data_IF_058704929939
#
_entry.id   IF_058704929939
#
_cell.length_a   1.000
_cell.length_b   1.000
_cell.length_c   1.000
_cell.angle_alpha   90.00
_cell.angle_beta   90.00
_cell.angle_gamma   90.00
#
_symmetry.space_group_name_H-M   'P 1'
#
loop_
_entity.id
_entity.type
_entity.pdbx_description
1 polymer ?
#
# COMPACT_ATOMS: atom_id res chain seq x y z
N UNK A 1 25.30 18.47 9.42
CA UNK A 1 24.63 17.60 10.22
C UNK A 1 23.73 16.37 9.34
N UNK A 2 22.30 16.97 8.40
CA UNK A 2 22.02 16.81 7.19
C UNK A 2 22.00 16.19 6.80
N UNK A 3 23.28 16.12 6.03
CA UNK A 3 23.79 15.39 4.47
C UNK A 3 24.52 14.45 5.38
N UNK A 4 24.57 13.81 6.64
CA UNK A 4 25.13 12.51 6.97
C UNK A 4 23.95 11.65 7.73
N UNK A 5 22.82 11.82 7.79
CA UNK A 5 21.74 11.24 7.43
C UNK A 5 22.07 9.90 6.63
N UNK A 6 22.35 8.95 6.76
CA UNK A 6 22.71 7.67 6.15
C UNK A 6 21.41 6.92 4.75
N UNK A 7 20.06 7.39 5.40
CA UNK A 7 18.87 7.03 4.92
C UNK A 7 18.30 8.07 4.17
N UNK A 8 18.54 9.33 4.10
CA UNK A 8 18.37 10.28 3.44
C UNK A 8 19.61 10.46 2.14
N UNK A 9 20.67 9.68 2.45
CA UNK A 9 21.55 9.67 1.29
C UNK A 9 21.16 8.71 0.36
N UNK A 10 20.74 7.42 1.10
CA UNK A 10 20.42 6.27 0.39
C UNK A 10 18.89 6.44 -0.72
N UNK A 11 18.17 7.55 -0.10
CA UNK A 11 17.00 8.02 -1.04
C UNK A 11 17.05 8.71 -2.02
N UNK A 12 17.91 9.53 -1.52
CA UNK A 12 18.67 10.39 -2.82
C UNK A 12 19.65 9.71 -3.61
N UNK A 13 20.37 8.77 -3.42
CA UNK A 13 21.16 8.00 -4.38
C UNK A 13 20.12 6.76 -5.23
N UNK A 14 19.18 7.09 -4.70
CA UNK A 14 17.69 6.04 -5.82
C UNK A 14 17.36 6.72 -6.51
N UNK A 15 17.12 7.96 -6.19
CA UNK A 15 16.65 9.25 -7.01
C UNK A 15 17.47 9.51 -8.23
N UNK A 16 18.83 9.76 -7.50
CA UNK A 16 19.80 10.02 -8.57
C UNK A 16 20.21 8.76 -9.67
N UNK A 17 19.94 7.53 -8.94
CA UNK A 17 20.62 6.17 -10.12
C UNK A 17 19.14 6.19 -11.23
N UNK A 18 17.61 6.47 -10.81
CA UNK A 18 16.81 6.82 -11.59
C UNK A 18 16.62 7.95 -12.70
N UNK A 19 17.09 8.82 -12.21
CA UNK A 19 17.12 9.97 -13.05
C UNK A 19 18.49 9.70 -14.34
N UNK A 20 19.73 8.99 -13.64
CA UNK A 20 20.96 9.28 -14.74
C UNK A 20 20.90 7.48 -15.33
N UNK A 21 20.39 6.36 -14.92
CA UNK A 21 19.73 5.11 -15.09
C UNK A 21 18.81 4.71 -16.90
N UNK A 22 17.66 5.76 -16.17
CA UNK A 22 16.56 5.28 -17.07
C UNK A 22 16.64 5.97 -18.05
N UNK A 23 17.21 6.81 -18.73
CA UNK A 23 17.43 7.49 -19.76
C UNK A 23 18.30 6.53 -20.95
N UNK A 24 19.51 5.85 -20.17
CA UNK A 24 19.88 5.29 -21.07
C UNK A 24 20.24 3.61 -21.19
N UNK A 25 19.89 3.29 -19.73
CA UNK A 25 20.48 1.67 -19.98
C UNK A 25 18.89 1.01 -19.17
N UNK A 26 18.01 1.52 -18.73
CA UNK A 26 16.80 0.94 -17.52
C UNK A 26 15.48 1.09 -18.46
N UNK A 27 15.01 0.09 -19.01
CA UNK A 27 13.44 0.92 -19.30
C UNK A 27 12.79 1.62 -18.14
N UNK A 28 11.85 2.82 -18.49
CA UNK A 28 11.09 3.70 -18.12
C UNK A 28 9.90 2.77 -17.22
N UNK A 29 10.10 2.95 -15.82
CA UNK A 29 8.92 1.98 -15.04
C UNK A 29 7.96 2.26 -15.70
N UNK A 30 6.40 1.33 -15.28
CA UNK A 30 5.89 1.07 -15.76
C UNK A 30 4.86 2.28 -15.10
N UNK A 31 3.98 3.08 -16.22
CA UNK A 31 3.18 4.40 -14.97
C UNK A 31 2.31 4.33 -13.57
N UNK A 32 2.09 2.44 -13.44
CA UNK A 32 1.27 2.31 -11.87
C UNK A 32 2.21 1.02 -11.18
N UNK A 33 2.26 1.78 -9.92
CA UNK A 33 2.83 0.59 -8.99
C UNK A 33 2.45 -0.67 -9.29
N UNK A 34 1.03 -0.51 -9.37
CA UNK A 34 0.29 -2.09 -9.43
C UNK A 34 0.64 -3.13 -10.46
N UNK A 35 1.12 -2.40 -11.92
CA UNK A 35 1.31 -3.23 -13.09
C UNK A 35 3.25 -3.49 -12.52
N UNK A 36 3.82 -2.34 -11.91
CA UNK A 36 5.26 -2.73 -11.35
C UNK A 36 5.34 -4.25 -10.58
N UNK A 37 4.36 -4.01 -9.72
CA UNK A 37 4.30 -5.35 -8.61
C UNK A 37 3.45 -6.71 -8.70
N UNK A 38 2.59 -6.75 -9.84
CA UNK A 38 2.31 -7.73 -10.67
C UNK A 38 3.04 -8.35 -11.58
N UNK A 39 3.73 -7.39 -12.13
CA UNK A 39 4.89 -8.01 -12.94
C UNK A 39 6.28 -8.72 -12.07
N UNK A 40 6.44 -8.49 -10.76
CA UNK A 40 7.26 -9.01 -9.80
C UNK A 40 6.41 -9.98 -9.38
N UNK A 41 5.67 -10.20 -8.94
CA UNK A 41 5.07 -11.58 -8.22
C UNK A 41 4.68 -12.59 -9.44
N UNK A 42 4.56 -12.15 -10.85
CA UNK A 42 4.46 -13.14 -11.76
C UNK A 42 5.93 -13.87 -12.21
N UNK A 43 7.13 -12.90 -11.68
CA UNK A 43 8.25 -13.38 -12.23
C UNK A 43 8.37 -14.15 -10.95
N UNK A 44 8.10 -14.79 -10.02
CA UNK A 44 8.04 -15.20 -8.93
C UNK A 44 7.05 -16.41 -8.59
N UNK A 45 6.30 -16.44 -9.28
CA UNK A 45 5.32 -17.90 -9.83
C UNK A 45 5.72 -18.94 -10.19
N UNK A 46 6.26 -20.03 -9.21
CA UNK A 46 6.13 -21.56 -10.28
C UNK A 46 5.19 -21.30 -11.28
N UNK A 47 6.13 -21.69 -12.59
CA UNK A 47 5.93 -22.01 -13.63
C UNK A 47 4.74 -23.36 -13.08
N UNK A 48 3.71 -23.60 -14.14
CA UNK A 48 2.57 -24.58 -13.83
C UNK A 48 3.57 -25.96 -14.40
N UNK A 49 4.00 -26.59 -13.54
CA UNK A 49 4.59 -28.10 -13.28
C UNK A 49 3.54 -29.05 -14.27
N UNK A 50 4.10 -29.21 -15.71
CA UNK A 50 3.57 -29.82 -16.35
C UNK A 50 3.26 -29.50 -17.70
N UNK A 51 3.94 -30.01 -18.68
CA UNK A 51 3.79 -30.64 -20.41
C UNK A 51 5.12 -29.51 -20.93
N UNK A 52 6.24 -30.38 -21.12
CA UNK A 52 7.55 -30.16 -22.15
C UNK A 52 6.81 -29.33 -23.21
N UNK A 53 6.84 -27.95 -23.11
CA UNK A 53 6.77 -26.97 -24.14
C UNK A 53 7.57 -26.50 -23.35
N UNK A 54 8.84 -25.50 -24.23
CA UNK A 54 9.77 -24.81 -23.67
C UNK A 54 9.00 -23.33 -23.36
N UNK A 55 8.78 -23.28 -21.84
CA UNK A 55 8.75 -22.28 -21.17
C UNK A 55 9.36 -21.11 -21.83
N UNK A 56 8.60 -20.04 -22.20
CA UNK A 56 9.62 -18.57 -22.19
C UNK A 56 9.49 -17.70 -21.10
N UNK A 57 10.87 -17.60 -20.82
CA UNK A 57 11.70 -17.40 -19.89
C UNK A 57 10.40 -16.12 -19.77
N UNK A 58 10.29 -15.88 -18.71
CA UNK A 58 8.87 -14.68 -17.96
C UNK A 58 9.89 -13.62 -18.39
N UNK A 59 8.85 -12.61 -18.92
CA UNK A 59 9.70 -11.08 -19.37
C UNK A 59 9.98 -10.31 -17.98
N UNK A 60 11.69 -10.13 -17.82
CA UNK A 60 12.11 -9.68 -17.06
C UNK A 60 11.07 -8.06 -16.32
N UNK A 61 10.68 -8.38 -15.17
CA UNK A 61 10.28 -7.61 -14.07
C UNK A 61 11.25 -6.11 -14.09
N UNK A 62 10.28 -5.04 -14.48
CA UNK A 62 11.30 -3.98 -14.37
C UNK A 62 11.95 -3.53 -12.87
N UNK A 63 11.71 -3.92 -11.74
CA UNK A 63 12.05 -4.24 -10.51
C UNK A 63 13.87 -5.21 -10.46
N UNK A 64 13.72 -5.94 -11.07
CA UNK A 64 14.69 -7.06 -11.23
C UNK A 64 15.70 -6.90 -12.17
N UNK A 65 15.13 -6.04 -13.53
CA UNK A 65 16.03 -5.34 -13.84
C UNK A 65 16.80 -3.65 -13.64
N UNK A 66 16.12 -3.32 -13.12
CA UNK A 66 16.82 -2.06 -12.30
C UNK A 66 17.15 -2.27 -10.79
N UNK A 67 16.83 -2.75 -10.21
CA UNK A 67 18.15 -3.52 -9.12
C UNK A 67 19.03 -4.33 -9.56
N UNK A 68 18.93 -5.17 -10.72
CA UNK A 68 20.01 -5.52 -11.15
C UNK A 68 21.31 -4.70 -11.97
N UNK A 69 20.69 -3.56 -12.97
CA UNK A 69 21.43 -2.51 -13.03
C UNK A 69 21.88 -2.01 -12.15
N UNK A 70 21.59 -1.71 -11.07
CA UNK A 70 21.97 -1.09 -9.52
C UNK A 70 23.02 -1.80 -9.12
N UNK A 71 22.67 -2.70 -8.74
CA UNK A 71 23.84 -3.95 -8.14
C UNK A 71 25.09 -3.77 -9.34
N UNK A 72 25.12 -4.34 -10.35
CA UNK A 72 26.23 -4.59 -10.93
C UNK A 72 26.76 -2.97 -11.05
N UNK A 73 26.31 -1.97 -11.43
CA UNK A 73 27.33 -0.54 -11.80
C UNK A 73 27.16 -0.20 -10.14
N UNK A 74 27.37 -0.72 -9.26
CA UNK A 74 27.02 0.13 -7.91
C UNK A 74 28.02 1.09 -7.62
N UNK A 75 29.42 0.60 -7.94
CA UNK A 75 30.54 1.90 -7.28
C UNK A 75 30.55 2.84 -8.31
N UNK A 76 30.12 2.74 -9.94
CA UNK A 76 29.92 3.75 -10.87
C UNK A 76 29.05 4.51 -10.40
N UNK A 77 27.57 4.54 -10.19
CA UNK A 77 26.74 5.00 -9.60
C UNK A 77 27.07 5.72 -8.15
N UNK A 78 27.68 4.92 -6.96
CA UNK A 78 27.85 6.05 -5.98
C UNK A 78 29.15 6.78 -6.57
N UNK A 79 29.83 6.40 -6.91
CA UNK A 79 30.95 7.58 -7.00
C UNK A 79 30.62 8.94 -8.16
N UNK A 80 29.41 8.65 -9.19
CA UNK A 80 28.82 9.74 -9.80
C UNK A 80 27.92 11.16 -8.59
N UNK A 81 27.84 9.90 -7.96
CA UNK A 81 26.62 10.41 -6.90
C UNK A 81 27.38 11.11 -5.60
N UNK A 82 28.89 10.64 -5.53
CA UNK A 82 29.27 11.36 -4.47
C UNK A 82 30.30 13.04 -5.42
N UNK A 83 30.17 12.46 -6.53
CA UNK A 83 30.55 13.90 -7.24
C UNK A 83 29.96 15.30 -6.87
N UNK A 84 28.55 15.01 -7.02
CA UNK A 84 27.57 15.91 -6.49
C UNK A 84 28.31 17.08 -4.97
N UNK A 85 28.65 16.19 -4.10
CA UNK A 85 28.71 16.65 -2.89
C UNK A 85 30.11 16.77 -2.53
N UNK A 86 30.84 17.70 -2.34
CA UNK A 86 32.20 17.89 -2.38
C UNK A 86 32.89 17.44 -0.49
N UNK A 87 33.53 16.40 -0.68
CA UNK A 87 34.08 15.95 0.72
C UNK A 87 33.65 15.69 1.70
N UNK A 88 32.41 16.08 1.69
CA UNK A 88 31.26 16.33 3.06
C UNK A 88 31.06 14.26 3.37
N UNK A 89 31.00 13.57 2.47
CA UNK A 89 29.68 12.68 1.59
C UNK A 89 30.57 11.47 2.11
N UNK A 90 32.39 11.84 1.37
CA UNK A 90 32.69 10.57 0.98
C UNK A 90 32.94 9.41 2.33
N UNK A 91 32.67 9.43 3.51
CA UNK A 91 32.61 8.07 4.67
C UNK A 91 31.39 7.98 4.47
N UNK A 92 30.43 7.66 3.57
CA UNK A 92 29.26 7.17 3.43
C UNK A 92 29.86 6.27 2.36
N UNK A 93 30.84 5.95 1.59
CA UNK A 93 30.64 5.25 0.31
C UNK A 93 30.75 3.91 0.08
N UNK A 94 31.47 3.77 1.49
CA UNK A 94 31.00 2.26 1.54
C UNK A 94 29.39 1.43 1.71
N UNK A 95 29.07 1.91 2.39
CA UNK A 95 27.62 2.20 2.87
C UNK A 95 26.70 2.15 1.56
N UNK A 96 26.90 3.82 1.22
CA UNK A 96 25.84 3.43 -0.06
C UNK A 96 26.13 2.44 -1.04
N UNK A 97 27.67 2.03 -1.38
CA UNK A 97 27.41 0.48 -2.62
C UNK A 97 26.49 -0.75 -1.91
N UNK A 98 27.44 -1.04 -0.50
CA UNK A 98 26.53 -1.77 0.17
C UNK A 98 24.95 -1.70 -0.06
N UNK A 99 24.10 -0.26 0.15
CA UNK A 99 23.08 -0.76 -0.36
C UNK A 99 22.31 -0.61 -1.86
N UNK A 100 23.19 -0.28 -2.57
CA UNK A 100 23.01 -0.77 -4.01
C UNK A 100 23.18 -2.37 -4.22
N UNK A 101 23.93 -2.62 -3.17
CA UNK A 101 24.13 -4.19 -4.16
C UNK A 101 23.08 -5.23 -3.42
N UNK A 102 22.57 -4.74 -2.43
CA UNK A 102 21.99 -5.52 -1.15
C UNK A 102 20.58 -4.89 -0.80
N UNK A 103 20.75 -3.49 -0.24
CA UNK A 103 20.03 -2.90 0.72
C UNK A 103 18.98 -2.29 -0.40
N UNK A 104 18.73 -1.99 -0.95
CA UNK A 104 17.54 -1.73 -2.23
C UNK A 104 17.27 -2.83 -2.75
N UNK A 105 17.93 -3.94 -3.04
CA UNK A 105 17.03 -5.06 -4.23
C UNK A 105 16.18 -6.08 -2.73
N UNK A 106 16.61 -5.26 -1.51
CA UNK A 106 15.99 -6.33 0.16
C UNK A 106 14.91 -5.28 0.29
N UNK A 107 14.45 -3.66 -0.07
CA UNK A 107 13.98 -3.14 0.45
C UNK A 107 13.07 -3.11 -0.94
N UNK A 108 12.90 -3.20 -1.95
CA UNK A 108 11.82 -3.69 -2.91
C UNK A 108 11.42 -4.30 -2.97
N UNK A 109 11.95 -5.95 -2.52
CA UNK A 109 11.49 -7.11 -2.43
C UNK A 109 10.24 -6.94 -0.94
N UNK A 110 10.77 -6.71 0.22
CA UNK A 110 9.71 -6.07 0.90
C UNK A 110 8.46 -5.10 0.83
N UNK A 111 8.47 -4.41 0.04
CA UNK A 111 7.95 -3.36 -0.38
C UNK A 111 6.70 -4.54 -1.35
N UNK A 112 7.22 -4.89 -2.27
CA UNK A 112 6.40 -5.93 -3.17
C UNK A 112 5.93 -7.15 -2.68
N UNK A 113 6.41 -7.20 -1.58
CA UNK A 113 5.88 -8.46 -1.24
C UNK A 113 4.41 -8.20 -0.34
N UNK A 114 4.60 -7.22 0.48
CA UNK A 114 3.63 -6.20 1.20
C UNK A 114 2.49 -5.79 0.74
N UNK A 115 2.77 -5.31 -0.83
CA UNK A 115 1.46 -5.08 -1.11
C UNK A 115 0.81 -5.99 -2.11
N UNK A 116 1.81 -6.85 -2.55
CA UNK A 116 1.08 -8.33 -2.86
C UNK A 116 0.40 -9.23 -1.62
N UNK A 117 0.78 -8.98 -0.59
CA UNK A 117 0.05 -9.60 0.50
C UNK A 117 -1.16 -9.29 0.45
N UNK A 118 -0.74 -7.45 1.04
CA UNK A 118 -2.55 -6.57 1.45
C UNK A 118 -3.40 -6.64 0.15
N UNK A 119 -3.10 -6.88 -0.85
CA UNK A 119 -4.07 -7.15 -1.78
C UNK A 119 -4.45 -8.44 -1.98
N UNK A 120 -4.04 -9.23 -1.50
CA UNK A 120 -4.84 -10.79 -1.32
C UNK A 120 -5.60 -10.40 0.21
N UNK A 121 -5.13 -10.07 1.21
CA UNK A 121 -5.83 -9.96 2.34
C UNK A 121 -7.26 -8.56 2.00
N UNK A 122 -7.20 -8.26 1.23
CA UNK A 122 -8.09 -7.27 0.68
C UNK A 122 -9.03 -7.93 0.09
N UNK A 123 -8.51 -9.49 -1.02
CA UNK A 123 -9.82 -9.89 -1.80
C UNK A 123 -10.51 -10.98 -0.95
N UNK A 124 -9.58 -11.98 -0.53
CA UNK A 124 -9.95 -13.04 0.41
C UNK A 124 -11.34 -12.41 1.81
N UNK A 125 -11.05 -11.18 2.03
CA UNK A 125 -11.81 -10.58 2.73
C UNK A 125 -13.13 -10.36 2.13
N UNK A 126 -13.02 -9.58 1.00
CA UNK A 126 -14.23 -8.91 0.46
C UNK A 126 -15.19 -10.68 -0.38
N UNK A 127 -14.01 -12.00 -0.75
CA UNK A 127 -14.49 -13.50 -0.73
C UNK A 127 -15.56 -13.64 0.21
N UNK A 128 -14.70 -13.32 1.48
CA UNK A 128 -15.49 -14.32 2.59
C UNK A 128 -16.66 -13.73 3.02
N UNK A 129 -16.76 -12.22 3.18
CA UNK A 129 -17.79 -10.81 3.19
C UNK A 129 -18.47 -11.06 2.42
N UNK A 130 -18.40 -11.80 0.87
CA UNK A 130 -19.53 -11.87 0.09
C UNK A 130 -20.30 -13.29 0.67
N UNK A 131 -19.44 -14.00 0.79
CA UNK A 131 -20.01 -15.28 1.17
C UNK A 131 -21.36 -15.28 2.40
N UNK A 132 -20.68 -14.88 3.41
CA UNK A 132 -21.73 -15.07 4.74
C UNK A 132 -23.08 -13.95 4.38
N UNK A 133 -23.00 -12.83 3.24
CA UNK A 133 -24.13 -11.93 3.01
C UNK A 133 -24.75 -13.39 1.84
N UNK A 134 -24.37 -14.05 1.17
CA UNK A 134 -25.07 -15.63 0.35
C UNK A 134 -25.60 -16.19 1.23
N UNK A 135 -24.65 -16.64 2.65
CA UNK A 135 -25.46 -17.62 3.59
C UNK A 135 -26.52 -16.76 4.28
N UNK A 136 -26.89 -15.69 4.29
CA UNK A 136 -28.13 -15.01 5.29
C UNK A 136 -29.03 -15.03 4.08
N UNK A 137 -28.96 -14.67 2.96
CA UNK A 137 -29.31 -14.47 1.81
C UNK A 137 -30.44 -15.94 1.75
N UNK A 138 -29.53 -16.94 1.63
CA UNK A 138 -29.72 -18.61 1.21
C UNK A 138 -30.71 -19.28 2.42
N UNK A 139 -31.25 -18.25 3.72
CA UNK A 139 -31.84 -18.38 4.51
C UNK A 139 -33.53 -18.33 4.03
N UNK A 140 -34.33 -19.40 4.26
CA UNK A 140 -35.96 -19.19 4.07
C UNK A 140 -36.62 -18.89 4.77
N UNK A 141 -36.24 -18.15 5.82
CA UNK A 141 -36.95 -17.42 7.01
C UNK A 141 -35.57 -16.39 7.67
N UNK A 142 -35.74 -15.40 7.23
CA UNK A 142 -34.76 -14.39 8.46
C UNK A 142 -35.16 -13.47 9.31
N UNK A 143 -34.64 -13.53 10.88
CA UNK A 143 -35.33 -12.82 11.85
C UNK A 143 -34.86 -11.39 11.84
N UNK A 144 -35.08 -10.40 12.75
CA UNK A 144 -34.71 -9.39 12.86
C UNK A 144 -33.04 -9.16 12.71
N UNK A 145 -32.51 -10.37 14.07
CA UNK A 145 -30.97 -10.29 14.06
C UNK A 145 -30.67 -10.44 12.58
N UNK A 146 -30.40 -11.02 12.30
CA UNK A 146 -30.11 -11.61 10.40
C UNK A 146 -30.56 -10.33 9.60
N UNK A 147 -31.51 -9.45 9.39
CA UNK A 147 -31.46 -9.01 8.88
C UNK A 147 -30.65 -7.60 8.92
N UNK A 148 -30.75 -7.26 10.81
CA UNK A 148 -29.56 -6.21 11.20
C UNK A 148 -27.86 -7.07 10.30
N UNK A 149 -27.85 -8.21 10.43
CA UNK A 149 -26.35 -8.57 9.87
C UNK A 149 -26.42 -8.11 8.39
N UNK A 150 -27.28 -8.74 7.99
CA UNK A 150 -26.81 -8.55 6.91
C UNK A 150 -26.67 -6.98 6.15
N UNK A 151 -27.21 -6.18 6.84
CA UNK A 151 -27.29 -5.14 6.79
C UNK A 151 -25.94 -4.38 7.05
N UNK A 152 -25.19 -4.96 8.45
CA UNK A 152 -23.68 -4.91 8.64
C UNK A 152 -23.08 -5.11 7.72
N UNK A 153 -22.87 -6.50 7.39
CA UNK A 153 -21.94 -7.11 6.01
C UNK A 153 -22.31 -6.41 4.73
N UNK A 154 -23.10 -5.51 4.33
CA UNK A 154 -23.19 -4.74 2.94
C UNK A 154 -22.71 -3.19 3.62
N UNK A 155 -22.84 -3.42 4.49
CA UNK A 155 -21.83 -2.00 4.62
C UNK A 155 -20.39 -2.15 4.66
N UNK A 156 -19.61 -3.25 5.28
CA UNK A 156 -18.29 -3.85 5.29
C UNK A 156 -18.27 -4.09 3.76
N UNK A 157 -19.17 -4.75 3.19
CA UNK A 157 -18.64 -4.81 1.69
C UNK A 157 -18.56 -3.63 0.62
N UNK A 158 -18.87 -2.76 1.37
CA UNK A 158 -18.82 -1.47 0.44
C UNK A 158 -17.78 -0.92 0.60
N UNK A 159 -17.29 -0.56 2.29
CA UNK A 159 -16.14 0.04 2.81
C UNK A 159 -14.99 -0.83 1.98
N UNK A 160 -14.68 -2.07 1.83
CA UNK A 160 -14.02 -3.19 1.43
C UNK A 160 -13.66 -3.30 0.07
N UNK A 161 -14.77 -2.55 -0.87
CA UNK A 161 -14.71 -2.25 -2.04
C UNK A 161 -13.77 -1.05 -2.64
N UNK A 162 -14.57 0.14 -1.21
CA UNK A 162 -13.82 1.60 -1.34
C UNK A 162 -12.44 1.16 -1.27
N UNK A 163 -11.71 0.73 -0.04
CA UNK A 163 -10.70 0.31 -0.01
C UNK A 163 -9.69 -0.51 -1.15
N UNK A 164 -10.01 -1.23 -1.81
CA UNK A 164 -9.49 -1.99 -2.83
C UNK A 164 -9.21 -0.94 -4.06
N UNK A 165 -10.66 -0.48 -4.38
CA UNK A 165 -10.48 0.60 -5.53
C UNK A 165 -9.25 1.72 -5.55
N UNK A 166 -9.21 2.27 -3.87
CA UNK A 166 -8.48 3.16 -3.80
C UNK A 166 -6.56 2.15 -3.61
N UNK A 167 -6.88 0.95 -3.34
CA UNK A 167 -5.37 0.27 -3.68
C UNK A 167 -4.80 -0.14 -4.70
N UNK A 168 -5.85 -0.17 -5.36
CA UNK A 168 -5.65 -0.73 -6.82
C UNK A 168 -5.81 0.24 -8.10
N UNK A 169 -6.87 1.34 -7.50
CA UNK A 169 -7.25 1.90 -8.92
C UNK A 169 -6.30 3.48 -8.59
N UNK A 170 -6.82 4.31 -7.59
CA UNK A 170 -6.38 5.69 -7.12
C UNK A 170 -4.86 6.32 -8.04
N UNK A 171 -5.00 7.28 -8.95
CA UNK A 171 -4.28 7.31 -9.62
C UNK A 171 -3.07 8.16 -9.20
N UNK A 172 -3.48 9.18 -7.96
CA UNK A 172 -2.62 9.79 -6.63
C UNK A 172 -1.89 9.09 -6.21
N UNK A 173 -2.30 7.63 -5.48
CA UNK A 173 -1.39 6.63 -5.13
C UNK A 173 -0.95 5.53 -5.57
N UNK A 174 -0.97 5.25 -7.12
CA UNK A 174 -0.43 3.87 -7.86
C UNK A 174 -0.42 4.96 -8.93
N UNK A 175 0.69 5.95 -8.83
CA UNK A 175 1.27 6.61 -10.11
C UNK A 175 2.78 5.87 -9.26
N UNK A 176 4.12 5.41 -10.29
CA UNK A 176 5.00 4.68 -9.97
C UNK A 176 5.79 5.15 -8.89
N UNK A 177 6.24 6.69 -9.38
CA UNK A 177 7.34 7.36 -8.41
C UNK A 177 6.56 8.24 -6.91
N UNK A 178 5.31 8.42 -7.15
CA UNK A 178 4.49 8.52 -5.99
C UNK A 178 4.78 7.44 -4.81
N UNK A 179 4.40 6.49 -5.34
CA UNK A 179 4.45 5.07 -4.26
C UNK A 179 5.24 4.75 -3.79
N UNK A 180 6.58 4.88 -4.73
CA UNK A 180 8.13 4.36 -4.50
C UNK A 180 8.64 5.59 -3.60
N UNK A 181 8.02 6.81 -3.78
CA UNK A 181 8.19 8.26 -2.91
C UNK A 181 7.41 7.42 -1.14
N UNK A 182 6.09 7.42 -0.86
CA UNK A 182 5.62 6.94 -0.16
C UNK A 182 6.08 5.75 0.65
N UNK A 183 6.51 4.33 -0.33
CA UNK A 183 7.06 3.79 0.61
C UNK A 183 8.80 3.94 0.99
N UNK A 184 9.26 4.85 0.75
CA UNK A 184 10.62 5.35 1.52
C UNK A 184 11.66 5.39 0.30
N UNK A 185 11.36 4.65 -0.82
CA UNK A 185 12.43 4.42 -1.67
C UNK A 185 12.93 5.73 -1.84
N UNK A 186 12.24 6.57 -2.71
CA UNK A 186 12.64 7.98 -3.00
C UNK A 186 12.38 8.83 -1.53
N UNK A 187 13.22 9.99 -2.02
CA UNK A 187 13.54 11.27 -1.10
C UNK A 187 11.73 11.74 -1.42
N UNK A 188 10.95 11.73 -0.30
CA UNK A 188 9.45 12.27 0.39
C UNK A 188 10.14 14.28 0.28
N UNK A 189 9.17 15.12 -0.44
CA UNK A 189 9.07 16.50 -0.23
C UNK A 189 8.41 16.44 1.54
N UNK A 190 7.64 15.43 1.44
CA UNK A 190 7.26 16.02 2.50
C UNK A 190 8.24 15.82 3.87
N UNK A 191 8.36 16.83 4.28
CA UNK A 191 8.98 17.27 6.11
C UNK A 191 8.64 16.86 6.82
N UNK A 192 7.27 16.48 6.72
CA UNK A 192 6.13 15.98 8.02
C UNK A 192 5.36 14.79 7.50
N UNK A 193 6.49 13.37 7.24
CA UNK A 193 6.10 12.12 7.20
C UNK A 193 5.38 11.34 8.11
N UNK A 194 5.45 12.59 9.88
CA UNK A 194 4.89 12.08 10.84
C UNK A 194 3.29 12.59 10.77
N UNK A 195 2.34 11.41 9.85
CA UNK A 195 0.97 12.39 10.12
C UNK A 195 0.62 10.80 9.56
N UNK A 196 -0.88 10.51 10.52
CA UNK A 196 -1.58 9.49 10.62
C UNK A 196 -3.26 9.77 10.10
N UNK A 197 -3.33 9.21 8.86
CA UNK A 197 -4.63 9.34 8.49
C UNK A 197 -5.43 8.14 8.65
N UNK A 198 -6.82 8.96 9.33
CA UNK A 198 -8.36 8.16 9.89
C UNK A 198 -9.01 8.10 8.30
N UNK A 199 -9.22 6.76 8.04
CA UNK A 199 -9.96 6.43 6.83
C UNK A 199 -11.60 5.87 7.60
N UNK A 200 -12.77 6.73 7.45
CA UNK A 200 -13.99 6.55 7.76
C UNK A 200 -14.91 5.99 7.16
N UNK A 201 -15.99 5.13 6.85
CA UNK A 201 -16.42 4.51 5.53
C UNK A 201 -18.00 4.41 6.50
N UNK A 202 -18.37 5.86 6.29
CA UNK A 202 -20.02 6.16 7.11
C UNK A 202 -21.17 5.42 6.28
N UNK A 203 -21.66 4.85 6.63
CA UNK A 203 -23.16 4.39 5.81
C UNK A 203 -24.43 4.58 6.89
N UNK A 204 -25.39 4.85 6.66
CA UNK A 204 -26.68 4.93 7.04
C UNK A 204 -28.20 4.96 6.31
N UNK A 205 -29.11 4.64 7.00
CA UNK A 205 -30.35 4.03 6.33
C UNK A 205 -30.82 5.97 5.79
N UNK A 206 -31.49 6.16 5.17
CA UNK A 206 -32.26 7.59 4.43
C UNK A 206 -34.12 7.06 4.96
N UNK A 207 -33.92 8.52 5.62
CA UNK A 207 -34.94 8.57 6.31
C UNK A 207 -36.59 8.58 5.47
N UNK A 208 -36.22 8.11 4.24
CA UNK A 208 -37.29 7.71 2.79
C UNK A 208 -38.70 6.98 3.65
N UNK A 209 -39.75 7.60 3.99
CA UNK A 209 -41.04 6.41 4.18
C UNK A 209 -41.24 6.15 2.85
N UNK A 210 -41.14 6.37 1.46
CA UNK A 210 -41.48 5.87 0.78
C UNK A 210 -40.52 4.81 -0.26
N UNK A 211 -40.77 3.32 0.05
CA UNK A 211 -40.63 2.55 -1.21
C UNK A 211 -39.92 1.50 -0.36
N UNK A 212 -40.16 0.03 -0.91
CA UNK A 212 -39.28 -0.73 -0.45
C UNK A 212 -37.85 -1.45 -1.11
N UNK A 213 -37.26 -0.31 -1.00
CA UNK A 213 -35.87 -0.42 -1.33
C UNK A 213 -35.18 0.18 -0.40
N UNK A 214 -34.53 -0.10 0.61
CA UNK A 214 -33.62 0.54 1.78
C UNK A 214 -32.52 1.59 0.83
N UNK A 215 -32.99 3.00 1.10
CA UNK A 215 -32.27 3.90 0.52
C UNK A 215 -30.75 3.91 1.58
N UNK A 216 -29.41 2.73 1.44
CA UNK A 216 -28.41 3.33 2.03
C UNK A 216 -27.68 4.22 1.80
N UNK A 217 -27.50 5.21 2.29
CA UNK A 217 -26.54 6.55 1.74
C UNK A 217 -25.41 6.18 2.39
N UNK A 218 -23.71 6.64 1.86
CA UNK A 218 -22.99 5.85 2.23
C UNK A 218 -21.83 7.68 2.23
N UNK A 219 -20.93 7.66 3.09
CA UNK A 219 -19.82 9.06 2.05
C UNK A 219 -18.63 8.31 3.16
N UNK A 220 -17.37 8.37 2.44
CA UNK A 220 -16.23 8.41 2.78
C UNK A 220 -15.81 9.92 3.28
N UNK A 221 -14.83 9.32 3.95
CA UNK A 221 -14.18 10.88 5.01
C UNK A 221 -12.85 10.29 5.72
N UNK A 222 -11.84 11.41 5.06
CA UNK A 222 -10.32 10.73 5.35
C UNK A 222 -10.00 12.28 6.57
N UNK A 223 -9.24 12.15 7.17
CA UNK A 223 -8.97 12.99 7.99
C UNK A 223 -7.24 13.31 8.47
N UNK A 224 -6.60 13.41 7.93
CA UNK A 224 -5.10 13.29 8.01
C UNK A 224 -4.84 14.94 9.61
N UNK A 225 -3.55 13.76 10.27
CA UNK A 225 -3.53 14.56 11.97
C UNK A 225 -2.10 14.13 11.56
N UNK A 226 -1.44 15.19 12.68
CA UNK A 226 0.15 14.98 12.95
C UNK A 226 0.07 13.90 13.51
N UNK A 227 1.39 12.81 13.68
CA UNK A 227 1.25 11.46 14.73
C UNK A 227 1.11 11.68 16.01
N UNK A 228 1.60 13.10 16.56
CA UNK A 228 1.71 12.85 17.83
C UNK A 228 0.19 13.33 18.47
N UNK A 229 -0.50 14.14 17.41
CA UNK A 229 -1.79 14.30 17.98
C UNK A 229 -2.92 13.08 17.80
N UNK A 230 -2.23 12.17 16.78
CA UNK A 230 -3.07 11.24 16.05
C UNK A 230 -3.48 10.15 17.48
N UNK A 231 -2.28 9.80 18.05
CA UNK A 231 -2.20 9.26 19.44
C UNK A 231 -3.27 9.39 20.09
N UNK A 232 -3.70 10.73 20.08
CA UNK A 232 -4.82 11.20 21.27
C UNK A 232 -6.20 11.09 20.51
N UNK A 233 -6.18 11.28 19.47
CA UNK A 233 -7.81 11.87 18.94
C UNK A 233 -7.99 10.68 17.71
N UNK A 234 -7.18 9.99 17.47
CA UNK A 234 -7.99 8.80 16.57
C UNK A 234 -7.16 7.55 17.17
N UNK A 235 -7.34 7.65 18.42
CA UNK A 235 -6.88 6.48 18.86
C UNK A 235 -8.20 5.19 19.00
N UNK A 236 -7.90 3.94 18.90
CA UNK A 236 -9.34 3.22 18.83
C UNK A 236 -10.40 3.36 20.17
N UNK A 237 -11.64 3.35 20.25
CA UNK A 237 -12.44 4.45 21.01
C UNK A 237 -12.85 5.73 21.34
N UNK A 238 -11.61 6.14 20.57
CA UNK A 238 -11.27 8.05 20.47
C UNK A 238 -13.08 8.21 19.51
N UNK A 239 -13.63 9.25 19.63
CA UNK A 239 -14.66 9.77 19.09
C UNK A 239 -14.32 10.67 18.66
N UNK A 240 -15.07 11.49 16.91
CA UNK A 240 -15.00 12.45 16.75
C UNK A 240 -16.73 12.79 15.34
N UNK A 241 -16.49 14.01 15.65
CA UNK A 241 -18.36 13.98 14.79
C UNK A 241 -17.26 14.62 12.83
N UNK A 242 -18.40 13.62 12.33
CA UNK A 242 -18.21 13.83 10.34
C UNK A 242 -19.87 14.02 10.07
N UNK A 243 -20.48 14.86 9.67
CA UNK A 243 -21.47 15.26 8.86
C UNK A 243 -22.63 14.96 10.06
N UNK A 244 -22.86 15.25 10.71
CA UNK A 244 -23.26 15.75 11.99
C UNK A 244 -24.04 14.75 12.93
N UNK A 245 -23.07 13.65 12.44
CA UNK A 245 -22.95 11.97 13.34
C UNK A 245 -21.43 11.88 14.30
N UNK A 246 -21.60 11.46 15.66
CA UNK A 246 -20.82 10.78 16.27
C UNK A 246 -19.95 9.76 15.64
N UNK A 247 -18.99 9.48 15.28
CA UNK A 247 -18.17 7.87 15.13
C UNK A 247 -16.85 7.64 15.98
N UNK A 248 -16.98 6.16 15.95
CA UNK A 248 -15.87 5.77 17.09
C UNK A 248 -15.21 5.21 16.24
N UNK A 249 -13.84 5.52 16.26
CA UNK A 249 -12.16 4.83 16.13
C UNK A 249 -12.53 3.29 16.46
N UNK A 250 -13.08 2.40 15.97
CA UNK A 250 -13.14 1.03 16.05
C UNK A 250 -11.74 0.03 15.33
N UNK A 251 -10.91 0.86 14.71
CA UNK A 251 -9.11 -0.16 14.41
C UNK A 251 -8.40 0.98 13.82
N UNK A 252 -7.30 0.04 14.22
CA UNK A 252 -5.98 0.87 13.20
C UNK A 252 -5.09 -0.17 13.08
N UNK A 253 -5.11 0.38 11.42
CA UNK A 253 -4.50 -0.81 10.72
C UNK A 253 -2.91 -0.22 10.83
N UNK A 254 -1.49 -1.48 11.07
CA UNK A 254 0.00 -0.82 12.03
C UNK A 254 0.64 -1.41 10.79
N UNK A 255 -0.40 -1.49 9.22
CA UNK A 255 0.59 -2.07 7.86
C UNK A 255 1.10 -3.08 8.79
N UNK A 256 0.68 -3.96 8.98
CA UNK A 256 1.14 -5.09 9.85
C UNK A 256 2.14 -6.17 9.06
N UNK A 257 3.49 -5.36 9.46
CA UNK A 257 4.99 -6.53 9.35
C UNK A 257 4.63 -7.94 10.07
N UNK A 258 3.92 -9.19 9.56
CA UNK A 258 4.02 -10.17 9.75
C UNK A 258 3.24 -11.03 10.82
N UNK A 259 2.82 -10.23 11.99
CA UNK A 259 2.58 -10.74 13.40
C UNK A 259 1.27 -10.31 13.85
N UNK A 260 0.60 -9.62 13.15
CA UNK A 260 -0.48 -9.15 13.29
C UNK A 260 -2.00 -10.25 12.74
N UNK A 261 -1.87 -11.48 12.27
CA UNK A 261 -3.25 -11.68 11.72
C UNK A 261 -4.40 -11.98 12.89
N UNK A 262 -5.26 -11.16 12.47
CA UNK A 262 -6.40 -11.12 13.21
C UNK A 262 -6.80 -10.06 14.32
N UNK A 263 -7.30 -8.69 14.41
CA UNK A 263 -8.04 -8.26 15.14
C UNK A 263 -9.10 -7.54 14.46
N UNK A 264 -9.74 -8.35 13.97
CA UNK A 264 -11.48 -7.69 13.21
C UNK A 264 -11.85 -7.02 14.34
N UNK A 265 -11.96 -6.27 14.97
CA UNK A 265 -13.41 -5.41 15.83
C UNK A 265 -14.40 -5.63 14.88
N UNK A 266 -15.50 -5.93 15.28
CA UNK A 266 -16.77 -6.04 15.19
C UNK A 266 -17.25 -5.32 16.11
N UNK A 267 -18.04 -4.12 15.39
CA UNK A 267 -18.66 -3.03 16.49
C UNK A 267 -19.85 -3.62 17.06
N UNK A 268 -20.83 -3.72 18.19
CA UNK A 268 -21.87 -4.04 18.23
C UNK A 268 -22.57 -3.23 17.76
#
# INVERSE_FOLDING_TARGET
>A
AYLRATELLTRQLTAHVLDTAVPDSVPAPPGSIRTVFEQWRDARRPGPSGTGGEAADPAPCWLDTFTGYVSTHAETLVDSFLALFPGEVAPARDHLIAHCRVGLPAAVDRIASRWNAETRALREQSEQTRDSINRLLALGHRDEADERDLERLRGEARALRGRQTRHLNDPEINETFTALGREGLLPGYNLLDDSTTLEAHLWWRGDSQDSATSDIQNVDYEVTRPSATALSELAPGASFYAYGRKVVVDAIDLNADEAAAGLTCVCP
#
